data_IF_295894698597
#
_entry.id   IF_295894698597
#
_cell.length_a   1.000
_cell.length_b   1.000
_cell.length_c   1.000
_cell.angle_alpha   90.00
_cell.angle_beta   90.00
_cell.angle_gamma   90.00
#
_symmetry.space_group_name_H-M   'P 1'
#
loop_
_entity.id
_entity.type
_entity.pdbx_description
1 polymer ?
#
# COMPACT_ATOMS: atom_id res chain seq x y z
N UNK A 1 1.50 -19.08 -9.69
CA UNK A 1 0.69 -17.88 -8.69
C UNK A 1 -0.11 -18.36 -8.21
N UNK A 2 -0.51 -18.09 -7.17
CA UNK A 2 -1.65 -18.12 -6.12
C UNK A 2 -3.05 -17.60 -6.63
N UNK A 3 -4.26 -18.32 -7.07
CA UNK A 3 -5.15 -17.59 -7.58
C UNK A 3 -5.97 -16.39 -6.51
N UNK A 4 -5.98 -15.32 -6.76
CA UNK A 4 -6.34 -13.94 -6.19
C UNK A 4 -7.55 -14.56 -5.41
N UNK A 5 -7.52 -14.66 -4.52
CA UNK A 5 -8.73 -15.40 -3.21
C UNK A 5 -10.01 -14.26 -3.26
N UNK A 6 -10.90 -14.55 -3.47
CA UNK A 6 -11.98 -13.22 -3.40
C UNK A 6 -12.54 -13.26 -1.96
N UNK A 7 -12.27 -11.16 -2.09
CA UNK A 7 -12.07 -10.42 -0.83
C UNK A 7 -13.79 -10.57 -0.23
N UNK A 8 -13.86 -10.63 1.15
CA UNK A 8 -14.79 -10.00 0.94
C UNK A 8 -14.88 -8.52 1.49
N UNK A 9 -16.60 -8.48 1.03
CA UNK A 9 -16.93 -6.89 1.07
C UNK A 9 -17.08 -6.27 1.33
N UNK A 10 -15.55 -5.61 2.30
CA UNK A 10 -15.79 -4.86 3.53
C UNK A 10 -15.71 -3.29 2.80
N UNK A 11 -16.14 -2.46 3.59
CA UNK A 11 -16.34 -0.82 3.43
C UNK A 11 -15.12 -0.22 2.64
N UNK A 12 -13.80 -1.10 3.83
CA UNK A 12 -12.39 -0.73 3.15
C UNK A 12 -11.77 -1.20 2.44
N UNK A 13 -12.16 -2.21 2.03
CA UNK A 13 -11.98 -3.14 0.64
C UNK A 13 -12.29 -2.19 -0.27
N UNK A 14 -13.46 -1.40 -0.56
CA UNK A 14 -14.03 -1.01 -1.51
C UNK A 14 -13.37 0.46 -1.90
N UNK A 15 -12.85 1.11 -0.56
CA UNK A 15 -11.61 1.84 -0.72
C UNK A 15 -10.39 1.83 -1.05
N UNK A 16 -10.23 0.57 -0.65
CA UNK A 16 -8.77 0.19 -1.38
C UNK A 16 -8.87 -0.22 -3.11
N UNK A 17 -9.93 -0.61 -3.26
CA UNK A 17 -9.66 -0.83 -4.85
C UNK A 17 -10.37 0.26 -5.57
N UNK A 18 -11.02 1.35 -5.06
CA UNK A 18 -11.18 2.62 -5.51
C UNK A 18 -10.37 3.56 -5.57
N UNK A 19 -8.88 3.52 -4.52
CA UNK A 19 -7.36 4.03 -4.27
C UNK A 19 -6.81 3.70 -5.44
N UNK A 20 -7.01 2.02 -5.89
CA UNK A 20 -6.13 1.54 -6.69
C UNK A 20 -6.37 1.79 -8.08
N UNK A 21 -7.66 2.00 -8.54
CA UNK A 21 -8.13 2.48 -9.58
C UNK A 21 -8.01 3.77 -9.50
N UNK A 22 -7.98 4.65 -8.94
CA UNK A 22 -7.36 6.17 -8.97
C UNK A 22 -5.81 6.66 -8.97
N UNK A 23 -5.22 5.85 -8.71
CA UNK A 23 -3.53 5.67 -9.04
C UNK A 23 -3.46 5.22 -10.20
N UNK A 24 -4.30 4.10 -10.85
CA UNK A 24 -3.62 4.08 -11.96
C UNK A 24 -4.07 4.85 -12.88
N UNK A 25 -5.62 4.69 -13.22
CA UNK A 25 -5.95 5.78 -14.57
C UNK A 25 -5.76 7.21 -14.25
N UNK A 26 -5.80 7.90 -13.08
CA UNK A 26 -5.72 9.83 -12.92
C UNK A 26 -4.37 9.44 -12.53
N UNK A 27 -3.56 9.03 -11.88
CA UNK A 27 -2.12 9.11 -11.74
C UNK A 27 -1.24 8.84 -12.37
N UNK A 28 -1.36 7.62 -13.22
CA UNK A 28 -0.65 7.10 -14.43
C UNK A 28 0.41 6.37 -13.65
N UNK A 29 0.03 5.47 -12.68
CA UNK A 29 1.25 4.88 -12.03
C UNK A 29 0.82 3.26 -12.44
N UNK A 30 2.02 2.54 -13.44
CA UNK A 30 1.29 1.12 -13.53
C UNK A 30 0.91 0.25 -13.05
N UNK A 31 0.23 -0.57 -12.98
CA UNK A 31 -0.33 -1.85 -12.08
C UNK A 31 0.58 -2.65 -11.91
N UNK A 32 1.65 -2.77 -12.71
CA UNK A 32 2.94 -3.69 -12.23
C UNK A 32 3.33 -2.91 -11.05
N UNK A 33 3.31 -2.20 -10.94
CA UNK A 33 3.91 -1.35 -9.71
C UNK A 33 3.48 -0.90 -8.45
N UNK A 34 2.37 -1.31 -8.39
CA UNK A 34 0.96 -1.23 -7.12
C UNK A 34 1.10 -2.82 -6.35
N UNK A 35 1.25 -2.18 -5.15
CA UNK A 35 1.18 -3.59 -4.63
C UNK A 35 -0.13 -3.67 -3.50
N UNK A 36 -0.13 -4.85 -3.10
CA UNK A 36 -1.41 -4.68 -1.98
C UNK A 36 -0.98 -5.62 -1.27
N UNK A 37 -1.16 -5.43 0.12
CA UNK A 37 -0.79 -6.07 1.41
C UNK A 37 0.53 -6.47 1.74
N UNK A 38 1.47 -5.70 1.46
CA UNK A 38 2.78 -5.78 2.09
C UNK A 38 3.50 -5.55 2.98
N UNK A 39 4.03 -6.71 3.54
CA UNK A 39 5.05 -6.21 4.81
C UNK A 39 6.09 -5.29 4.32
N UNK A 40 6.17 -3.97 5.28
CA UNK A 40 7.33 -3.88 5.17
C UNK A 40 8.08 -3.44 6.58
N UNK A 41 9.34 -3.76 6.25
CA UNK A 41 10.49 -3.64 7.78
C UNK A 41 10.46 -1.91 8.11
N UNK A 42 9.89 -1.83 9.64
CA UNK A 42 9.86 -0.09 10.25
C UNK A 42 11.07 -0.81 11.53
N UNK A 43 12.21 -0.55 11.58
CA UNK A 43 13.17 -0.34 12.23
C UNK A 43 13.23 -1.92 12.56
N UNK A 44 12.67 -2.49 13.98
CA UNK A 44 12.92 -3.87 14.22
C UNK A 44 11.54 -4.30 14.12
N UNK A 45 10.93 -3.31 13.73
CA UNK A 45 9.77 -4.13 13.68
C UNK A 45 8.66 -4.27 12.04
N UNK A 46 7.39 -5.00 11.81
CA UNK A 46 7.25 -5.47 10.74
C UNK A 46 5.77 -4.95 10.74
N UNK A 47 5.69 -4.16 9.76
CA UNK A 47 3.93 -3.93 9.70
C UNK A 47 3.55 -3.91 7.81
N UNK A 48 2.26 -4.23 8.26
CA UNK A 48 1.54 -4.30 6.66
C UNK A 48 1.21 -3.19 6.20
N UNK A 49 1.37 -2.94 5.26
CA UNK A 49 0.59 -1.85 4.37
C UNK A 49 -0.05 -1.89 3.04
N UNK A 50 -1.42 -1.24 3.64
CA UNK A 50 -2.88 -2.19 2.67
C UNK A 50 -2.24 -1.73 0.90
N UNK A 51 -1.86 -0.52 0.40
CA UNK A 51 -1.14 -0.12 -0.96
C UNK A 51 0.22 0.30 -0.76
N UNK A 52 1.11 -0.32 -1.65
CA UNK A 52 2.58 0.32 -2.08
C UNK A 52 2.77 0.40 -3.28
N UNK A 53 3.40 1.63 -3.52
CA UNK A 53 3.63 1.89 -5.06
C UNK A 53 5.19 1.84 -5.36
N UNK A 54 5.95 1.10 -5.90
CA UNK A 54 7.68 0.93 -6.00
C UNK A 54 8.04 1.89 -7.67
N UNK A 55 9.32 1.52 -7.62
CA UNK A 55 9.97 2.95 -8.71
C UNK A 55 9.73 2.00 -10.12
N UNK A 56 9.54 0.70 -9.85
CA UNK A 56 9.40 -0.34 -11.66
C UNK A 56 9.23 -1.56 -10.96
N UNK A 57 8.45 -2.33 -12.03
CA UNK A 57 7.69 -3.84 -11.86
C UNK A 57 8.94 -4.71 -11.23
N UNK A 58 10.10 -4.47 -11.22
CA UNK A 58 10.52 -5.47 -10.68
C UNK A 58 11.21 -5.30 -8.94
N UNK A 59 11.15 -4.05 -8.85
CA UNK A 59 10.75 -3.70 -7.28
C UNK A 59 9.73 -4.44 -6.62
N UNK A 60 8.54 -3.92 -7.42
CA UNK A 60 7.11 -4.80 -6.54
C UNK A 60 7.32 -6.07 -6.38
N UNK A 61 8.26 -7.26 -7.44
CA UNK A 61 8.00 -8.05 -7.29
C UNK A 61 8.75 -8.49 -6.40
N UNK A 62 9.74 -8.46 -6.42
CA UNK A 62 11.15 -8.63 -4.89
C UNK A 62 10.60 -8.04 -3.82
N UNK A 63 9.49 -7.20 -3.61
CA UNK A 63 9.30 -5.94 -2.63
C UNK A 63 10.68 -5.56 -2.07
N UNK A 64 11.03 -4.87 -2.76
CA UNK A 64 12.50 -3.59 -2.48
C UNK A 64 12.05 -2.63 -2.13
N UNK A 65 11.64 -2.44 -0.82
CA UNK A 65 11.70 -1.71 0.04
C UNK A 65 12.47 -0.57 -0.04
N UNK A 66 13.42 -0.53 -0.56
CA UNK A 66 15.01 0.60 -1.11
C UNK A 66 14.43 1.29 -2.30
N UNK A 67 13.34 0.78 -2.98
CA UNK A 67 12.49 1.69 -4.29
C UNK A 67 11.23 1.63 -4.08
N UNK A 68 10.57 1.48 -2.67
CA UNK A 68 9.31 2.15 -2.74
C UNK A 68 9.44 3.42 -3.34
N UNK A 69 8.15 4.11 -3.72
CA UNK A 69 7.76 5.45 -3.87
C UNK A 69 6.63 6.18 -3.11
N UNK A 70 5.53 5.20 -2.90
CA UNK A 70 4.54 5.19 -2.06
C UNK A 70 4.63 4.45 -1.05
N UNK A 71 3.50 4.55 -0.12
CA UNK A 71 2.80 3.92 0.99
C UNK A 71 1.53 4.72 1.48
N UNK A 72 0.54 3.96 1.59
CA UNK A 72 -0.29 4.37 1.47
C UNK A 72 -1.39 3.12 2.66
N UNK A 73 -2.34 3.75 3.21
CA UNK A 73 -3.04 3.09 4.48
C UNK A 73 -4.53 3.62 4.04
N UNK A 74 -5.41 2.51 3.95
CA UNK A 74 -6.22 2.95 3.93
C UNK A 74 -7.57 2.76 4.81
N UNK A 75 -8.52 3.65 5.45
CA UNK A 75 -9.22 3.83 6.64
C UNK A 75 -10.34 3.54 5.89
N UNK A 76 -12.06 3.22 6.74
CA UNK A 76 -12.88 2.86 6.74
C UNK A 76 -13.47 4.78 6.42
N UNK A 77 -14.54 4.81 5.04
CA UNK A 77 -14.69 6.60 5.29
C UNK A 77 -15.20 7.04 6.32
N UNK A 78 -15.54 6.51 7.19
CA UNK A 78 -16.07 7.09 8.52
C UNK A 78 -15.16 7.28 9.26
N UNK A 79 -13.88 7.09 9.38
CA UNK A 79 -12.50 7.77 10.06
C UNK A 79 -11.94 8.60 9.63
N UNK A 80 -12.21 9.98 10.68
CA UNK A 80 -10.96 11.03 10.57
C UNK A 80 -10.27 11.01 10.88
N UNK A 81 -9.74 10.49 11.77
CA UNK A 81 -8.11 10.24 12.51
C UNK A 81 -7.58 9.32 12.31
N UNK A 82 -5.85 9.52 11.85
CA UNK A 82 -5.43 8.60 11.29
C UNK A 82 -4.62 8.27 12.62
N UNK A 83 -4.70 7.08 13.05
CA UNK A 83 -3.65 5.94 13.68
C UNK A 83 -2.63 6.47 14.16
N UNK A 84 -2.10 7.55 13.68
CA UNK A 84 -0.12 7.73 13.96
C UNK A 84 0.60 6.75 13.25
N UNK A 85 0.00 5.95 11.93
CA UNK A 85 1.00 5.29 11.53
C UNK A 85 2.11 5.70 10.45
N UNK A 86 1.15 6.73 9.98
CA UNK A 86 2.54 7.91 9.44
C UNK A 86 3.35 8.38 9.65
N UNK A 87 3.09 8.49 10.74
CA UNK A 87 4.31 9.77 11.54
C UNK A 87 5.36 8.54 11.87
N UNK A 88 5.21 7.04 11.81
CA UNK A 88 6.13 6.26 12.26
C UNK A 88 6.28 6.27 11.05
N UNK A 89 6.08 5.78 9.75
CA UNK A 89 7.25 6.30 8.29
C UNK A 89 8.14 7.53 8.44
N UNK A 90 7.76 8.56 8.43
CA UNK A 90 8.45 9.59 9.07
C UNK A 90 9.50 9.71 10.26
N UNK A 91 9.50 8.94 11.31
CA UNK A 91 10.65 8.75 11.97
C UNK A 91 11.80 8.22 11.70
N UNK A 92 11.70 7.01 10.62
CA UNK A 92 12.53 6.00 10.26
C UNK A 92 13.00 6.30 8.99
N UNK A 93 12.83 7.34 8.43
CA UNK A 93 13.75 7.84 7.43
C UNK A 93 14.76 8.31 7.81
N UNK A 94 15.09 8.92 9.12
CA UNK A 94 16.28 10.35 9.75
C UNK A 94 17.60 9.36 10.33
#
# INVERSE_FOLDING_TARGET
MEPAKPRENKPEERVRQKTSHILHEEMGYPKDCIAHERTINMGTDKKRADIVIYQNKQACIENDQGKIKLIIEVKAPNVREPDGQLTGYISATS
#
